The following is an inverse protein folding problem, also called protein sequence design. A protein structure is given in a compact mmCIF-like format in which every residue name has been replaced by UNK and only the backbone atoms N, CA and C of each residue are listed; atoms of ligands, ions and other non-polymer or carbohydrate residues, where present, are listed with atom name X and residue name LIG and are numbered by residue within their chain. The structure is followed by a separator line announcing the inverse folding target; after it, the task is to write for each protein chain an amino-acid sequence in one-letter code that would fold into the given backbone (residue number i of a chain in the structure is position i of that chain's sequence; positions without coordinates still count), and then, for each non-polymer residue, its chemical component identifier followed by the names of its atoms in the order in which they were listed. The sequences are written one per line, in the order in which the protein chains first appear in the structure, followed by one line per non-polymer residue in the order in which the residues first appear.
data_IF_861241390205
#
_entry.id   IF_861241390205
#
_cell.length_a   1.000
_cell.length_b   1.000
_cell.length_c   1.000
_cell.angle_alpha   90.00
_cell.angle_beta   90.00
_cell.angle_gamma   90.00
#
_symmetry.space_group_name_H-M   'P 1'
#
loop_
_entity.id
_entity.type
_entity.pdbx_description
1 polymer ?
#
# COMPACT_ATOMS: atom_id res chain seq x y z
N UNK A 1 52.85 12.22 3.31
CA UNK A 1 51.35 12.99 2.22
C UNK A 1 50.20 11.81 2.41
N UNK A 2 50.23 10.82 1.93
CA UNK A 2 49.41 9.89 2.09
C UNK A 2 48.30 9.28 2.93
N UNK A 3 48.38 9.25 4.47
CA UNK A 3 47.81 9.14 5.13
C UNK A 3 46.83 10.03 5.47
N UNK A 4 46.43 11.42 4.76
CA UNK A 4 45.33 12.61 5.14
C UNK A 4 44.61 12.53 3.85
N UNK A 5 45.22 11.99 2.70
CA UNK A 5 44.24 11.19 1.64
C UNK A 5 43.37 10.25 1.68
N UNK A 6 43.93 9.55 2.71
CA UNK A 6 43.05 8.29 2.63
C UNK A 6 41.93 8.37 3.53
N UNK A 7 42.57 9.65 5.11
CA UNK A 7 41.09 10.12 5.62
C UNK A 7 40.20 11.03 5.46
N UNK A 8 40.25 11.59 4.26
CA UNK A 8 39.40 12.18 3.41
C UNK A 8 38.26 11.69 2.65
N UNK A 9 38.98 10.58 2.04
CA UNK A 9 38.32 9.70 1.07
C UNK A 9 37.47 8.90 2.15
N UNK A 10 37.79 8.49 3.31
CA UNK A 10 36.78 7.54 4.02
C UNK A 10 35.69 8.45 4.36
N UNK A 11 35.92 9.95 4.62
CA UNK A 11 34.81 10.93 5.02
C UNK A 11 33.54 11.19 3.78
N UNK A 12 34.40 11.45 2.57
CA UNK A 12 33.51 11.46 1.82
C UNK A 12 32.59 10.36 1.40
N UNK A 13 32.95 9.05 1.61
CA UNK A 13 32.41 7.98 1.60
C UNK A 13 31.27 7.82 2.44
N UNK A 14 31.63 7.92 3.65
CA UNK A 14 30.75 7.80 4.36
C UNK A 14 29.56 9.12 4.30
N UNK A 15 29.49 10.20 3.85
CA UNK A 15 28.41 10.65 3.22
C UNK A 15 27.81 10.80 2.28
N UNK A 16 27.96 9.99 1.29
CA UNK A 16 27.48 9.38 -0.07
C UNK A 16 26.35 8.31 0.36
N UNK A 17 26.83 7.40 1.43
CA UNK A 17 26.49 6.44 1.77
C UNK A 17 24.92 6.97 2.54
N UNK A 18 24.81 7.93 3.87
CA UNK A 18 23.91 8.46 4.12
C UNK A 18 22.98 9.54 2.79
N UNK A 19 23.19 9.99 1.52
CA UNK A 19 22.50 10.36 0.90
C UNK A 19 21.64 9.63 0.16
N UNK A 20 21.76 8.81 -0.07
CA UNK A 20 20.67 7.64 -0.95
C UNK A 20 19.91 6.69 0.51
N UNK A 21 20.05 6.86 1.37
CA UNK A 21 19.46 6.29 2.87
C UNK A 21 17.83 7.36 2.81
N UNK A 22 17.89 7.94 1.97
CA UNK A 22 16.60 9.23 2.76
C UNK A 22 15.42 8.82 1.38
N UNK A 23 15.90 8.55 0.14
CA UNK A 23 14.86 8.35 -0.74
C UNK A 23 14.20 6.69 -0.63
N UNK A 24 13.26 6.16 -1.56
CA UNK A 24 12.25 5.46 -1.73
C UNK A 24 11.02 5.54 -1.12
N UNK A 25 10.55 4.45 -0.33
CA UNK A 25 9.04 3.97 0.34
C UNK A 25 9.61 4.16 1.60
N UNK A 26 8.94 4.84 2.54
CA UNK A 26 9.20 4.78 4.01
C UNK A 26 7.89 5.03 4.62
N UNK A 27 7.15 4.22 5.91
CA UNK A 27 5.75 4.10 6.30
C UNK A 27 6.34 4.00 7.81
N UNK A 28 5.16 4.65 7.91
CA UNK A 28 4.92 4.69 9.39
C UNK A 28 2.89 4.79 10.14
N UNK A 29 2.59 4.66 11.10
CA UNK A 29 1.76 4.28 12.13
C UNK A 29 1.48 5.89 12.50
N UNK A 30 0.59 6.61 12.50
CA UNK A 30 0.37 8.32 12.87
C UNK A 30 -0.85 7.96 14.37
N UNK A 31 -0.73 7.58 15.53
CA UNK A 31 -1.76 7.64 16.65
C UNK A 31 -2.45 8.27 16.90
N UNK A 32 -3.74 8.24 16.32
CA UNK A 32 -4.90 9.81 16.44
C UNK A 32 -6.13 9.19 18.00
N UNK A 33 -5.39 9.48 19.16
CA UNK A 33 -6.37 9.09 20.24
C UNK A 33 -6.61 7.45 20.23
N UNK A 34 -5.80 6.23 20.03
CA UNK A 34 -5.48 5.34 20.16
C UNK A 34 -6.00 4.29 18.64
N UNK A 35 -6.85 5.36 17.48
CA UNK A 35 -6.68 4.58 16.34
C UNK A 35 -5.14 5.30 15.41
N UNK A 36 -4.95 4.16 15.14
CA UNK A 36 -3.45 3.95 14.36
C UNK A 36 -3.62 4.27 12.59
N UNK A 37 -3.70 5.04 12.25
CA UNK A 37 -3.25 5.98 10.48
C UNK A 37 -2.16 5.29 9.78
N UNK A 38 -2.25 4.39 9.01
CA UNK A 38 -0.89 4.34 8.38
C UNK A 38 -0.97 5.46 7.27
N UNK A 39 0.45 5.88 7.19
CA UNK A 39 1.10 6.96 6.20
C UNK A 39 2.04 6.29 5.49
N UNK A 40 2.18 6.56 4.30
CA UNK A 40 3.32 5.70 3.24
C UNK A 40 3.37 6.82 2.73
N UNK A 41 4.93 7.20 2.78
CA UNK A 41 5.92 8.32 1.67
C UNK A 41 7.04 7.36 0.62
N UNK A 42 6.53 8.10 -0.60
CA UNK A 42 7.73 7.85 -1.32
C UNK A 42 8.49 8.86 -1.57
N UNK A 43 9.88 8.63 -0.80
CA UNK A 43 10.85 10.19 -0.94
C UNK A 43 11.51 9.91 -2.20
N UNK A 44 11.24 9.66 -3.61
CA UNK A 44 11.62 9.83 -5.16
C UNK A 44 12.08 11.55 -5.20
N UNK A 45 13.06 11.41 -5.86
CA UNK A 45 13.12 13.02 -5.90
C UNK A 45 12.79 13.39 -6.95
N UNK A 46 12.66 12.93 -7.64
CA UNK A 46 11.46 13.70 -9.03
C UNK A 46 9.54 13.81 -8.65
N UNK A 47 9.25 12.82 -7.96
CA UNK A 47 7.99 12.58 -7.98
C UNK A 47 7.69 12.38 -6.65
N UNK A 48 7.73 12.46 -5.14
CA UNK A 48 7.55 12.22 -4.10
C UNK A 48 6.11 12.66 -3.67
N UNK A 49 5.68 11.31 -3.37
CA UNK A 49 4.22 11.35 -3.01
C UNK A 49 4.03 10.55 -1.37
N UNK A 50 2.10 11.07 -1.35
CA UNK A 50 2.05 10.18 0.11
C UNK A 50 0.83 9.77 -0.09
N UNK A 51 0.78 8.42 0.55
CA UNK A 51 -0.70 7.54 0.60
C UNK A 51 -1.13 7.73 2.26
N UNK A 52 -2.07 7.16 2.19
CA UNK A 52 -2.40 6.99 3.62
C UNK A 52 -3.92 5.87 2.83
N UNK A 53 -3.65 4.42 2.71
CA UNK A 53 -4.38 3.41 2.66
C UNK A 53 -5.12 3.32 3.53
N UNK A 54 -5.52 3.54 4.86
CA UNK A 54 -6.32 3.20 5.56
C UNK A 54 -7.71 4.00 5.33
N UNK A 55 -7.39 4.74 4.84
CA UNK A 55 -7.79 6.18 4.40
C UNK A 55 -8.61 6.01 2.18
N UNK A 56 -8.40 5.15 2.22
CA UNK A 56 -8.04 5.31 0.24
C UNK A 56 -7.19 5.75 -0.54
N UNK A 57 -6.14 6.64 0.16
CA UNK A 57 -5.81 7.81 -0.37
C UNK A 57 -4.56 7.63 -1.07
N UNK A 58 -4.14 7.77 -2.74
CA UNK A 58 -2.76 7.19 -2.99
C UNK A 58 -2.43 8.74 -4.20
N UNK A 59 -1.11 8.87 -4.04
CA UNK A 59 -0.71 9.19 -4.74
C UNK A 59 -0.71 10.96 -4.73
N UNK A 60 -0.81 11.49 -3.64
CA UNK A 60 -0.60 12.69 -3.40
C UNK A 60 0.50 13.44 -3.43
N UNK A 61 0.86 14.64 -4.17
CA UNK A 61 1.97 15.06 -4.56
C UNK A 61 2.71 15.69 -3.25
N UNK A 62 3.58 15.25 -3.00
CA UNK A 62 4.35 15.90 -2.28
C UNK A 62 5.71 16.91 -2.10
N UNK A 63 6.17 17.87 -1.39
CA UNK A 63 7.74 18.13 -1.51
C UNK A 63 8.83 17.74 -0.41
N UNK A 64 9.83 17.20 -0.57
CA UNK A 64 10.80 16.95 0.13
C UNK A 64 12.04 18.16 0.08
N UNK A 65 12.06 18.59 1.88
CA UNK A 65 13.28 19.12 1.26
C UNK A 65 14.26 18.51 2.55
N UNK A 66 15.47 18.30 2.44
CA UNK A 66 16.84 17.86 2.84
C UNK A 66 17.52 18.31 3.32
N UNK A 67 17.52 18.66 4.37
CA UNK A 67 18.91 19.90 5.58
C UNK A 67 19.88 18.87 5.79
N UNK A 68 20.88 19.67 6.48
CA UNK A 68 22.77 19.10 7.05
C UNK A 68 22.13 18.07 8.12
N UNK A 69 22.69 16.75 8.46
CA UNK A 69 22.93 16.23 9.43
C UNK A 69 21.47 14.97 9.24
N UNK A 70 21.02 15.37 8.57
CA UNK A 70 20.30 14.15 8.35
C UNK A 70 18.56 14.52 8.61
N UNK A 71 18.21 16.00 8.76
CA UNK A 71 17.21 16.60 9.07
C UNK A 71 16.14 16.21 7.42
N UNK A 72 15.30 16.20 7.44
CA UNK A 72 13.85 16.42 6.20
C UNK A 72 12.58 16.72 6.62
N UNK A 73 12.34 17.22 5.76
CA UNK A 73 10.79 18.31 5.58
C UNK A 73 10.16 17.56 4.50
N UNK A 74 8.90 17.03 4.81
CA UNK A 74 8.07 16.51 3.94
C UNK A 74 6.65 17.69 4.02
N UNK A 75 6.30 18.17 2.73
CA UNK A 75 5.19 18.72 3.16
C UNK A 75 3.94 18.25 1.83
N UNK A 76 2.94 18.06 2.44
CA UNK A 76 1.53 17.50 1.36
C UNK A 76 0.49 18.41 1.24
N UNK A 77 0.82 19.68 0.31
CA UNK A 77 0.22 21.14 0.59
C UNK A 77 -1.43 20.63 0.51
N UNK A 78 -1.80 19.81 -0.54
CA UNK A 78 -3.18 19.69 -0.35
C UNK A 78 -3.79 19.22 0.83
N UNK A 79 -3.65 19.06 1.45
CA UNK A 79 -3.64 18.40 3.10
C UNK A 79 -2.98 19.23 4.39
N UNK A 80 -2.52 20.22 4.17
CA UNK A 80 -1.76 21.28 4.93
C UNK A 80 -1.22 20.42 5.96
N UNK A 81 -0.08 19.63 5.01
CA UNK A 81 0.49 18.83 6.19
C UNK A 81 2.20 18.73 5.97
N UNK A 82 2.55 18.79 7.43
CA UNK A 82 4.16 18.98 7.35
C UNK A 82 4.63 18.11 8.35
N UNK A 83 5.52 17.37 7.88
CA UNK A 83 6.54 16.07 8.52
C UNK A 83 7.73 16.79 8.70
N UNK A 84 8.64 17.25 10.00
CA UNK A 84 9.47 17.50 10.09
C UNK A 84 10.24 16.32 11.12
N UNK A 85 11.42 15.89 10.49
CA UNK A 85 11.48 14.59 11.22
C UNK A 85 13.46 14.68 10.82
N UNK A 86 14.06 13.73 11.42
CA UNK A 86 15.54 13.34 11.85
C UNK A 86 15.66 11.85 11.40
N UNK A 87 16.77 12.07 10.58
CA UNK A 87 17.27 10.29 10.54
C UNK A 87 18.16 10.00 11.32
N UNK A 88 17.75 8.70 11.95
CA UNK A 88 18.48 8.10 13.07
C UNK A 88 18.50 6.58 13.20
N UNK A 89 19.60 6.32 12.43
CA UNK A 89 19.94 4.59 11.85
C UNK A 89 19.42 4.22 10.74
N UNK A 90 18.50 3.39 11.04
CA UNK A 90 17.08 2.92 10.11
C UNK A 90 15.70 3.33 9.85
N UNK A 91 15.85 4.60 10.21
CA UNK A 91 14.61 5.09 10.57
C UNK A 91 14.23 6.50 10.31
N UNK A 92 13.31 7.79 10.43
CA UNK A 92 13.04 8.83 10.43
C UNK A 92 12.55 9.56 11.65
N UNK A 93 12.56 10.10 12.70
CA UNK A 93 11.94 10.18 13.58
C UNK A 93 11.72 11.66 13.64
N UNK A 94 10.06 11.99 13.71
CA UNK A 94 9.56 13.36 13.36
C UNK A 94 8.44 13.64 14.09
N UNK A 95 8.10 14.78 14.07
CA UNK A 95 6.52 15.27 14.51
C UNK A 95 5.91 15.69 12.74
N UNK A 96 4.61 14.64 13.10
CA UNK A 96 3.39 14.74 11.80
C UNK A 96 2.73 16.10 12.39
N UNK A 97 2.42 17.33 11.18
CA UNK A 97 1.72 18.60 11.68
C UNK A 97 0.74 18.29 10.97
N UNK A 98 -0.62 18.96 11.32
CA UNK A 98 -1.33 19.01 10.44
C UNK A 98 -2.60 20.04 10.85
N UNK A 99 -2.94 21.02 10.16
CA UNK A 99 -3.44 21.94 10.89
C UNK A 99 -3.01 22.82 12.18
N UNK A 100 -3.94 22.30 13.07
CA UNK A 100 -3.90 22.62 14.95
C UNK A 100 -3.58 21.35 15.72
N UNK A 101 -3.14 20.10 14.59
CA UNK A 101 -2.77 18.60 15.46
C UNK A 101 -0.90 18.28 14.91
N UNK A 102 -0.60 18.44 16.58
CA UNK A 102 0.62 17.94 16.15
C UNK A 102 0.62 16.52 16.61
N UNK A 103 1.43 15.41 16.47
CA UNK A 103 2.33 14.59 16.65
C UNK A 103 3.33 13.61 16.14
N UNK A 104 3.44 12.88 17.33
CA UNK A 104 4.99 11.88 16.91
C UNK A 104 4.83 11.04 15.75
N UNK A 105 5.80 10.59 15.04
CA UNK A 105 5.38 9.83 13.71
C UNK A 105 6.97 9.48 13.47
N UNK A 106 7.07 8.14 13.46
CA UNK A 106 8.68 7.23 13.29
C UNK A 106 8.08 6.58 11.90
N UNK A 107 8.67 7.03 10.72
CA UNK A 107 9.19 6.57 9.46
C UNK A 107 10.08 5.65 9.82
N UNK A 108 9.94 4.10 9.05
CA UNK A 108 10.57 2.71 8.87
C UNK A 108 10.43 2.96 7.52
N UNK A 109 11.71 1.80 7.21
CA UNK A 109 12.08 1.83 5.60
C UNK A 109 10.92 0.69 4.67
N UNK A 110 10.34 0.78 3.62
CA UNK A 110 9.25 -0.20 3.24
C UNK A 110 8.04 0.64 3.09
N UNK A 111 6.81 -0.28 3.03
CA UNK A 111 5.42 0.16 3.06
C UNK A 111 5.34 -0.88 4.12
N UNK A 112 4.52 -0.36 4.74
CA UNK A 112 3.45 -0.80 5.73
C UNK A 112 2.25 -1.31 5.02
N UNK A 113 1.73 -2.60 4.63
CA UNK A 113 1.17 -2.88 3.66
C UNK A 113 0.14 -3.39 4.98
N UNK A 114 -1.35 -3.18 4.88
CA UNK A 114 -2.55 -3.46 5.38
C UNK A 114 -2.50 -5.33 5.67
N UNK A 115 -2.16 -6.11 7.11
CA UNK A 115 -2.40 -7.39 7.22
C UNK A 115 -3.47 -7.93 6.43
N UNK A 116 -3.83 -8.54 5.51
CA UNK A 116 -4.54 -9.31 5.15
C UNK A 116 -5.13 -10.78 4.91
N UNK A 117 -4.64 -11.51 5.94
CA UNK A 117 -4.49 -12.79 5.81
C UNK A 117 -5.34 -13.46 5.49
N UNK A 118 -6.78 -13.02 5.07
CA UNK A 118 -7.67 -13.43 4.81
C UNK A 118 -7.72 -14.06 3.29
N UNK A 119 -7.34 -13.03 2.41
CA UNK A 119 -7.01 -12.63 1.11
C UNK A 119 -6.50 -14.16 0.48
N UNK A 120 -7.00 -14.31 -0.43
CA UNK A 120 -6.44 -15.85 -1.03
C UNK A 120 -5.89 -15.73 -2.09
N UNK A 121 -4.18 -16.16 -1.57
CA UNK A 121 -2.99 -16.64 -2.60
C UNK A 121 -3.13 -17.96 -3.12
N UNK A 122 -2.57 -17.60 -4.46
CA UNK A 122 -2.16 -19.00 -5.11
C UNK A 122 -0.92 -19.61 -4.79
N UNK A 123 -0.76 -20.93 -4.70
CA UNK A 123 -1.66 -21.94 -5.55
C UNK A 123 -2.89 -22.05 -4.87
N UNK A 124 -4.15 -22.49 -5.94
CA UNK A 124 -5.57 -22.49 -5.53
C UNK A 124 -6.10 -23.93 -5.33
N UNK A 125 -6.52 -24.53 -4.46
CA UNK A 125 -7.61 -25.81 -4.80
C UNK A 125 -8.36 -25.95 -5.40
N UNK A 126 -8.55 -25.37 -6.16
CA UNK A 126 -9.87 -25.14 -7.04
C UNK A 126 -9.58 -24.23 -8.29
N UNK A 127 -10.20 -24.20 -9.56
CA UNK A 127 -10.09 -23.87 -10.57
C UNK A 127 -10.77 -22.27 -10.53
N UNK A 128 -9.81 -21.08 -11.60
CA UNK A 128 -10.86 -19.51 -11.95
C UNK A 128 -10.61 -19.69 -13.26
N UNK A 129 -11.43 -19.20 -13.84
CA UNK A 129 -11.71 -18.75 -15.51
C UNK A 129 -12.39 -17.25 -15.41
N UNK A 130 -11.52 -16.76 -16.55
CA UNK A 130 -12.36 -15.39 -16.79
C UNK A 130 -13.15 -15.77 -18.21
N UNK A 131 -14.43 -15.92 -17.97
CA UNK A 131 -15.73 -15.59 -18.29
C UNK A 131 -16.63 -14.58 -19.76
N UNK A 132 -16.72 -14.65 -20.05
CA UNK A 132 -17.39 -13.40 -20.84
C UNK A 132 -18.83 -13.48 -21.14
N UNK A 133 -20.21 -13.04 -21.34
CA UNK A 133 -21.03 -12.94 -21.90
C UNK A 133 -21.44 -11.77 -22.11
N UNK A 134 -22.74 -11.79 -23.26
CA UNK A 134 -23.46 -10.80 -23.99
C UNK A 134 -24.45 -10.31 -23.30
N UNK A 135 -24.58 -9.06 -22.85
CA UNK A 135 -26.00 -8.64 -22.30
C UNK A 135 -26.37 -7.22 -23.24
N UNK A 136 -27.30 -7.72 -24.51
CA UNK A 136 -27.72 -6.36 -25.29
C UNK A 136 -26.13 -6.50 -26.07
N UNK A 137 -25.94 -4.72 -26.43
CA UNK A 137 -24.61 -4.40 -26.54
C UNK A 137 -23.43 -4.65 -25.62
N UNK A 138 -23.48 -4.99 -24.11
CA UNK A 138 -22.41 -5.12 -23.54
C UNK A 138 -21.75 -6.32 -23.32
N UNK A 139 -20.52 -6.65 -23.06
CA UNK A 139 -19.81 -7.93 -23.01
C UNK A 139 -19.61 -7.39 -21.46
N UNK A 140 -20.37 -8.69 -20.69
CA UNK A 140 -19.70 -8.90 -19.22
C UNK A 140 -18.54 -9.57 -19.09
N UNK A 141 -17.83 -9.87 -18.11
CA UNK A 141 -16.45 -10.06 -17.90
C UNK A 141 -16.46 -10.46 -16.44
N UNK A 142 -16.69 -11.94 -16.32
CA UNK A 142 -16.70 -12.55 -15.15
C UNK A 142 -15.54 -13.26 -14.57
N UNK A 143 -15.40 -13.48 -13.76
CA UNK A 143 -14.30 -14.51 -12.79
C UNK A 143 -15.60 -15.46 -12.12
N UNK A 144 -15.30 -16.95 -12.68
CA UNK A 144 -15.92 -18.14 -12.31
C UNK A 144 -14.75 -18.78 -11.56
N UNK A 145 -15.10 -19.55 -10.29
CA UNK A 145 -14.53 -20.09 -9.28
C UNK A 145 -15.63 -21.54 -9.44
N UNK A 146 -14.83 -22.62 -9.34
CA UNK A 146 -14.76 -23.47 -9.22
C UNK A 146 -14.15 -24.53 -8.77
N UNK A 147 -14.90 -25.27 -7.22
CA UNK A 147 -14.62 -26.38 -6.31
C UNK A 147 -13.96 -27.53 -7.35
N UNK A 148 -13.37 -27.89 -6.68
CA UNK A 148 -12.39 -29.45 -6.70
C UNK A 148 -13.64 -30.96 -7.19
N UNK A 149 -13.67 -31.30 -8.21
CA UNK A 149 -14.84 -32.59 -8.09
C UNK A 149 -15.99 -31.65 -9.04
N UNK A 150 -15.79 -29.77 -8.77
CA UNK A 150 -17.07 -29.37 -9.80
C UNK A 150 -18.31 -30.92 -10.62
N UNK A 151 -19.20 -30.24 -10.70
CA UNK A 151 -19.92 -30.96 -11.73
C UNK A 151 -21.15 -30.20 -12.30
N UNK A 152 -22.52 -30.83 -12.97
CA UNK A 152 -23.30 -30.11 -13.76
C UNK A 152 -24.63 -29.63 -12.09
N UNK A 153 -24.12 -30.27 -11.21
CA UNK A 153 -25.08 -30.53 -9.82
C UNK A 153 -24.26 -29.27 -9.13
N UNK A 154 -23.28 -28.72 -9.19
CA UNK A 154 -22.42 -27.80 -8.15
C UNK A 154 -22.78 -26.77 -8.50
N UNK A 155 -23.90 -26.49 -6.69
CA UNK A 155 -24.73 -25.34 -6.58
C UNK A 155 -23.71 -23.99 -7.04
N UNK A 156 -23.83 -22.77 -7.22
CA UNK A 156 -23.58 -21.56 -8.07
C UNK A 156 -24.04 -20.45 -7.33
N UNK A 157 -22.92 -19.40 -6.81
CA UNK A 157 -23.50 -18.20 -5.85
C UNK A 157 -23.28 -17.26 -6.75
N UNK A 158 -24.15 -16.64 -7.31
CA UNK A 158 -23.47 -15.26 -8.07
C UNK A 158 -23.47 -14.35 -7.05
N UNK A 159 -22.06 -13.39 -7.13
CA UNK A 159 -21.67 -12.24 -6.31
C UNK A 159 -21.91 -11.11 -7.37
N UNK A 160 -21.90 -10.59 -6.87
CA UNK A 160 -22.56 -8.78 -7.63
C UNK A 160 -21.99 -7.69 -7.17
N UNK A 161 -21.53 -6.74 -7.49
CA UNK A 161 -20.73 -6.06 -6.56
C UNK A 161 -21.97 -4.46 -6.74
N UNK A 162 -21.44 -3.77 -5.57
CA UNK A 162 -22.71 -2.51 -5.33
C UNK A 162 -22.51 -1.35 -6.10
N UNK A 163 -23.21 -0.67 -6.40
CA UNK A 163 -23.70 0.51 -7.44
C UNK A 163 -22.34 1.79 -7.20
N UNK A 164 -21.74 2.06 -8.63
CA UNK A 164 -20.42 2.51 -8.64
C UNK A 164 -19.29 1.90 -9.17
N UNK A 165 -18.01 2.96 -9.60
CA UNK A 165 -16.91 2.00 -10.00
C UNK A 165 -16.29 0.83 -9.76
N UNK A 166 -16.78 -0.08 -9.44
CA UNK A 166 -16.17 -1.40 -8.48
C UNK A 166 -15.68 -2.02 -9.58
N UNK A 167 -14.51 -2.56 -8.40
CA UNK A 167 -14.23 -4.06 -9.43
C UNK A 167 -14.95 -5.30 -9.15
N UNK A 168 -15.20 -6.66 -9.51
CA UNK A 168 -15.78 -7.83 -9.63
C UNK A 168 -15.32 -8.31 -7.87
N UNK A 169 -14.12 -8.03 -7.29
CA UNK A 169 -13.75 -8.15 -5.78
C UNK A 169 -14.69 -7.31 -4.64
N UNK A 170 -14.70 -6.34 -5.51
CA UNK A 170 -15.70 -5.16 -4.25
C UNK A 170 -14.28 -4.38 -3.24
N UNK A 171 -12.83 -4.31 -4.27
CA UNK A 171 -12.18 -4.14 -3.71
C UNK A 171 -11.37 -2.79 -2.88
N UNK A 172 -11.26 -2.72 -1.98
CA UNK A 172 -11.33 -1.69 -0.91
C UNK A 172 -10.20 -1.63 0.22
N UNK A 173 -9.14 -0.80 0.17
CA UNK A 173 -8.48 -0.38 1.35
C UNK A 173 -7.47 -2.10 0.91
N UNK A 174 -7.35 -2.15 -0.25
CA UNK A 174 -6.63 -3.85 -0.59
C UNK A 174 -7.03 -4.83 0.02
N UNK A 175 -8.85 -4.67 0.90
CA UNK A 175 -9.22 -6.14 0.79
C UNK A 175 -10.45 -6.06 -0.12
N UNK A 176 -9.90 -7.24 -0.38
CA UNK A 176 -11.31 -8.32 -1.47
C UNK A 176 -11.81 -9.28 -1.09
N UNK A 177 -13.40 -9.21 -0.76
CA UNK A 177 -14.41 -9.52 0.29
C UNK A 177 -15.08 -10.26 -0.55
N UNK A 178 -15.47 -9.92 -2.27
CA UNK A 178 -15.93 -11.71 -2.83
C UNK A 178 -14.77 -12.24 -3.18
N UNK A 179 -13.91 -11.75 -3.49
CA UNK A 179 -12.33 -12.81 -4.29
C UNK A 179 -12.36 -14.07 -2.31
N UNK A 180 -12.56 -13.36 -1.37
CA UNK A 180 -12.62 -13.97 -0.08
C UNK A 180 -13.29 -15.01 0.13
N UNK A 181 -14.61 -14.35 0.03
CA UNK A 181 -15.68 -15.54 0.12
C UNK A 181 -15.87 -16.38 -1.27
N UNK A 182 -15.74 -16.10 -2.36
CA UNK A 182 -15.10 -17.05 -3.93
C UNK A 182 -14.58 -18.28 -3.03
N UNK A 183 -13.03 -17.93 -2.50
CA UNK A 183 -11.76 -18.78 -1.90
C UNK A 183 -12.96 -20.35 -0.60
N UNK A 184 -13.95 -19.25 -0.14
CA UNK A 184 -14.42 -20.09 1.12
C UNK A 184 -15.19 -21.24 0.38
N UNK A 185 -16.43 -20.06 -0.40
CA UNK A 185 -17.35 -21.35 -1.11
C UNK A 185 -16.70 -22.30 -1.78
N UNK A 186 -15.22 -21.95 -3.11
CA UNK A 186 -14.90 -23.34 -3.66
C UNK A 186 -14.25 -24.05 -2.75
N UNK A 187 -13.87 -23.86 -1.52
CA UNK A 187 -13.61 -24.95 -0.59
C UNK A 187 -14.22 -25.68 0.12
N UNK A 188 -15.78 -25.53 0.25
CA UNK A 188 -16.43 -26.30 0.36
C UNK A 188 -17.97 -26.88 -0.19
N UNK A 189 -16.91 -26.71 -1.95
CA UNK A 189 -18.09 -27.15 -2.78
C UNK A 189 -19.03 -26.51 -3.29
N UNK A 190 -18.39 -24.98 -3.28
CA UNK A 190 -19.75 -24.39 -3.90
C UNK A 190 -19.08 -23.09 -5.13
N UNK A 191 -19.61 -23.52 -5.93
CA UNK A 191 -19.01 -22.39 -7.54
C UNK A 191 -19.64 -20.90 -7.00
N UNK A 192 -18.46 -20.29 -7.52
CA UNK A 192 -19.04 -18.75 -7.73
C UNK A 192 -18.79 -18.19 -8.96
N UNK A 193 -19.75 -17.35 -9.23
CA UNK A 193 -19.73 -16.09 -10.33
C UNK A 193 -19.89 -14.46 -9.87
N UNK A 194 -18.47 -14.06 -10.20
CA UNK A 194 -17.74 -12.46 -9.66
C UNK A 194 -18.20 -11.80 -10.68
N UNK A 195 -18.77 -10.92 -10.32
CA UNK A 195 -18.54 -9.51 -11.91
C UNK A 195 -19.14 -8.41 -11.05
#
# INVERSE_FOLDING_TARGET
MTKRILFIAFILFYAISNANAQTGTWSGKLDIKGTKLSLVFNLDDEKPTMDSPDQGVKGLAAQVERGLEGKIIIKVPSLAINYEGQWQENKIVGTFNQMNVSLPLILTPGEDKPYRPQTPVAPFPYATEEVSFANGNYILRVTLTLPEGYSRETPVLLVVTGSGQQNRDEELFDHKPFAVIADWLARNGIASLRY
#
